data_IF_988165419718
#
_entry.id   IF_988165419718
#
_cell.length_a   1.000
_cell.length_b   1.000
_cell.length_c   1.000
_cell.angle_alpha   90.00
_cell.angle_beta   90.00
_cell.angle_gamma   90.00
#
_symmetry.space_group_name_H-M   'P 1'
#
loop_
_entity.id
_entity.type
_entity.pdbx_description
1 polymer ?
#
# COMPACT_ATOMS: atom_id res chain seq x y z
N UNK A 1 15.74 11.05 41.10
CA UNK A 1 16.89 10.24 40.32
C UNK A 1 15.97 10.64 38.95
N UNK A 2 16.88 11.60 38.28
CA UNK A 2 16.23 11.64 36.44
C UNK A 2 16.55 11.04 35.41
N UNK A 3 15.93 10.09 35.38
CA UNK A 3 15.97 9.66 34.09
C UNK A 3 16.21 10.05 32.85
N UNK A 4 16.94 10.16 31.94
CA UNK A 4 16.86 10.66 30.51
C UNK A 4 17.20 9.76 29.87
N UNK A 5 15.69 9.59 29.04
CA UNK A 5 15.48 8.60 28.54
C UNK A 5 15.47 9.66 27.03
N UNK A 6 16.73 9.87 26.48
CA UNK A 6 17.10 9.98 25.15
C UNK A 6 15.98 9.52 23.96
N UNK A 7 15.31 9.35 23.67
CA UNK A 7 14.67 8.47 22.40
C UNK A 7 15.56 9.39 21.71
N UNK A 8 16.26 7.99 21.35
CA UNK A 8 16.77 8.27 19.71
C UNK A 8 16.32 8.45 18.32
N UNK A 9 16.34 9.29 17.37
CA UNK A 9 16.23 9.86 15.87
C UNK A 9 14.98 8.49 15.66
N UNK A 10 13.57 8.80 15.46
CA UNK A 10 12.74 8.07 14.81
C UNK A 10 13.25 6.70 13.89
N UNK A 11 13.04 5.96 13.92
CA UNK A 11 13.87 4.83 12.86
C UNK A 11 12.45 5.06 11.32
N UNK A 12 13.56 4.81 10.36
CA UNK A 12 12.57 5.14 9.07
C UNK A 12 11.49 3.13 9.54
N UNK A 13 10.59 3.09 8.86
CA UNK A 13 9.53 2.24 9.02
C UNK A 13 10.82 0.81 8.34
N UNK A 14 11.08 0.13 9.09
CA UNK A 14 12.49 -1.04 8.53
C UNK A 14 11.21 -2.30 8.09
N UNK A 15 11.59 -3.51 7.65
CA UNK A 15 11.17 -4.34 7.46
C UNK A 15 11.54 -5.22 8.62
N UNK A 16 10.41 -5.92 9.67
CA UNK A 16 10.71 -6.05 11.20
C UNK A 16 11.40 -7.47 10.91
N UNK A 17 11.56 -7.94 9.64
CA UNK A 17 12.38 -9.24 9.30
C UNK A 17 14.09 -9.31 9.27
N UNK A 18 13.70 -7.98 8.35
CA UNK A 18 15.35 -7.64 8.19
C UNK A 18 15.96 -7.08 9.52
N UNK A 19 15.00 -6.10 10.28
CA UNK A 19 15.83 -5.45 11.27
C UNK A 19 16.35 -6.72 12.52
N UNK A 20 14.95 -7.46 12.46
CA UNK A 20 15.58 -9.47 13.08
C UNK A 20 16.84 -9.42 13.37
N UNK A 21 16.95 -10.09 11.94
CA UNK A 21 18.20 -10.43 11.09
C UNK A 21 19.20 -9.79 11.10
N UNK A 22 19.32 -8.66 10.88
CA UNK A 22 20.33 -7.65 10.97
C UNK A 22 20.59 -7.44 13.02
N UNK A 23 19.86 -7.37 13.50
CA UNK A 23 20.26 -8.15 14.88
C UNK A 23 20.82 -8.81 15.16
N UNK A 24 20.20 -10.20 14.54
CA UNK A 24 21.15 -11.50 15.49
C UNK A 24 22.75 -11.80 14.83
N UNK A 25 22.64 -10.86 13.47
CA UNK A 25 24.17 -10.59 12.77
C UNK A 25 25.17 -9.80 13.88
N UNK A 26 24.79 -9.12 14.52
CA UNK A 26 25.64 -8.00 14.72
C UNK A 26 25.63 -8.25 16.51
N UNK A 27 24.61 -8.99 17.14
CA UNK A 27 25.07 -9.22 18.40
C UNK A 27 25.59 -10.13 19.24
N UNK A 28 26.50 -9.84 19.76
CA UNK A 28 27.51 -11.25 20.06
C UNK A 28 27.18 -12.15 20.66
N UNK A 29 26.24 -11.86 21.59
CA UNK A 29 25.43 -13.21 22.24
C UNK A 29 25.01 -14.46 21.34
N UNK A 30 25.21 -14.63 19.91
CA UNK A 30 24.93 -15.52 18.92
C UNK A 30 26.21 -16.30 18.69
N UNK A 31 25.76 -17.60 18.57
CA UNK A 31 26.67 -18.26 18.10
C UNK A 31 27.48 -17.96 16.41
N UNK A 32 27.99 -18.41 16.04
CA UNK A 32 29.02 -18.34 14.73
C UNK A 32 27.89 -19.10 13.65
N UNK A 33 27.60 -20.11 14.15
CA UNK A 33 26.35 -20.85 13.07
C UNK A 33 25.21 -20.03 12.80
N UNK A 34 24.44 -19.66 14.15
CA UNK A 34 23.03 -18.43 13.84
C UNK A 34 23.45 -17.49 13.36
N UNK A 35 24.56 -16.89 12.85
CA UNK A 35 24.78 -15.84 12.41
C UNK A 35 25.23 -15.88 11.09
N UNK A 36 25.45 -17.20 10.89
CA UNK A 36 25.63 -17.31 9.18
C UNK A 36 24.35 -17.78 8.77
N UNK A 37 23.51 -18.46 9.59
CA UNK A 37 22.05 -18.63 9.23
C UNK A 37 21.18 -17.35 8.80
N UNK A 38 21.06 -16.51 9.78
CA UNK A 38 20.63 -15.46 9.93
C UNK A 38 21.07 -14.15 8.51
N UNK A 39 22.60 -14.78 8.60
CA UNK A 39 23.36 -14.11 6.61
C UNK A 39 22.28 -14.77 5.50
N UNK A 40 22.08 -15.86 5.33
CA UNK A 40 21.52 -16.58 4.30
C UNK A 40 20.23 -16.23 4.23
N UNK A 41 19.42 -16.10 5.34
CA UNK A 41 18.22 -16.06 5.60
C UNK A 41 17.96 -14.50 4.75
N UNK A 42 18.77 -13.18 5.43
CA UNK A 42 18.42 -12.09 5.27
C UNK A 42 19.06 -11.54 3.72
N UNK A 43 20.03 -12.74 3.31
CA UNK A 43 20.16 -12.81 1.53
C UNK A 43 19.30 -13.12 0.70
N UNK A 44 18.34 -14.51 1.16
CA UNK A 44 17.22 -14.89 0.68
C UNK A 44 15.80 -13.86 0.77
N UNK A 45 15.60 -13.24 1.75
CA UNK A 45 14.60 -12.19 2.09
C UNK A 45 14.79 -11.10 0.99
N UNK A 46 16.04 -10.42 1.32
CA UNK A 46 16.18 -9.49 0.18
C UNK A 46 16.28 -9.78 -1.01
N UNK A 47 16.18 -11.15 -1.80
CA UNK A 47 15.89 -11.38 -3.26
C UNK A 47 14.44 -11.66 -3.33
N UNK A 48 14.10 -12.57 -2.46
CA UNK A 48 12.48 -12.39 -2.78
C UNK A 48 11.68 -11.45 -2.62
N UNK A 49 12.04 -9.84 -2.09
CA UNK A 49 11.57 -8.98 -1.71
C UNK A 49 12.25 -8.13 -3.24
N UNK A 50 13.27 -8.39 -3.81
CA UNK A 50 13.42 -7.70 -5.45
C UNK A 50 12.65 -8.40 -6.63
N UNK A 51 12.36 -9.59 -6.52
CA UNK A 51 11.31 -10.57 -7.00
C UNK A 51 10.20 -9.73 -7.65
N UNK A 52 9.73 -9.17 -6.38
CA UNK A 52 8.23 -8.24 -6.64
C UNK A 52 8.32 -6.78 -7.27
N UNK A 53 9.58 -6.40 -6.92
CA UNK A 53 9.92 -4.98 -7.86
C UNK A 53 10.58 -5.26 -9.44
N UNK A 54 11.03 -6.03 -9.82
CA UNK A 54 11.25 -6.26 -11.04
C UNK A 54 10.39 -6.76 -11.69
N UNK A 55 8.70 -7.62 -10.92
CA UNK A 55 7.87 -8.06 -11.26
C UNK A 55 7.12 -6.58 -11.82
N UNK A 56 6.95 -6.11 -11.01
CA UNK A 56 6.01 -4.74 -11.34
C UNK A 56 6.98 -4.10 -12.23
N UNK A 57 7.94 -3.79 -12.31
CA UNK A 57 8.75 -2.97 -13.14
C UNK A 57 8.36 -4.00 -14.76
N UNK A 58 8.64 -4.84 -14.93
CA UNK A 58 8.52 -5.78 -15.91
C UNK A 58 6.65 -5.50 -16.57
N UNK A 59 6.30 -5.89 -15.62
CA UNK A 59 4.80 -5.91 -16.11
C UNK A 59 4.18 -4.03 -16.61
N UNK A 60 4.71 -3.09 -15.60
CA UNK A 60 4.65 -1.79 -15.74
C UNK A 60 5.29 -1.19 -17.48
N UNK A 61 6.55 -2.39 -17.87
CA UNK A 61 6.89 -1.73 -19.19
C UNK A 61 6.10 -2.51 -20.33
N UNK A 62 5.60 -4.00 -20.55
CA UNK A 62 4.60 -4.58 -20.59
C UNK A 62 3.30 -3.68 -20.77
N UNK A 63 2.52 -3.64 -19.78
CA UNK A 63 1.43 -2.73 -20.09
C UNK A 63 1.31 -1.46 -20.67
N UNK A 64 2.60 -1.15 -21.22
CA UNK A 64 3.05 0.23 -21.87
C UNK A 64 2.86 -0.06 -23.44
N UNK A 65 3.18 -1.24 -23.56
CA UNK A 65 3.31 -1.86 -24.96
C UNK A 65 2.02 -2.26 -25.56
N UNK A 66 1.21 -2.60 -24.52
CA UNK A 66 0.32 -3.91 -25.00
C UNK A 66 -0.97 -2.89 -24.66
N UNK A 67 -1.80 -2.71 -25.30
CA UNK A 67 -3.47 -1.91 -25.71
C UNK A 67 -4.12 -2.83 -24.54
N UNK A 68 -3.88 -4.10 -24.21
CA UNK A 68 -5.04 -5.01 -23.74
C UNK A 68 -4.75 -5.63 -22.49
N UNK A 69 -3.49 -4.97 -22.00
CA UNK A 69 -3.24 -4.93 -20.66
C UNK A 69 -3.25 -3.89 -19.92
N UNK A 70 -3.59 -3.80 -18.84
CA UNK A 70 -3.46 -2.80 -17.56
C UNK A 70 -2.95 -2.91 -16.26
N UNK A 71 -1.86 -2.44 -15.14
CA UNK A 71 -1.42 -2.43 -14.66
C UNK A 71 -2.02 -1.37 -13.14
N UNK A 72 -2.90 -1.66 -12.55
CA UNK A 72 -3.22 -1.09 -11.35
C UNK A 72 -2.60 -1.27 -9.77
N UNK A 73 -2.26 -0.57 -9.25
CA UNK A 73 -1.77 -0.26 -7.64
C UNK A 73 -2.31 0.33 -6.63
N UNK A 74 -2.73 -0.30 -5.75
CA UNK A 74 -3.79 0.42 -4.60
C UNK A 74 -2.86 0.22 -3.10
N UNK A 75 -3.05 1.50 -3.04
CA UNK A 75 -3.26 1.38 -1.27
C UNK A 75 -3.93 1.86 -0.59
N UNK A 76 -3.70 2.27 0.89
CA UNK A 76 -4.35 3.28 1.81
C UNK A 76 -3.11 4.45 2.20
N UNK A 77 -3.23 5.65 2.15
CA UNK A 77 -2.52 6.30 2.80
C UNK A 77 -2.71 6.25 4.23
N UNK A 78 -1.41 7.10 4.84
CA UNK A 78 -1.55 7.44 6.71
C UNK A 78 -3.43 7.60 6.60
N UNK A 79 -4.13 7.65 7.27
CA UNK A 79 -5.01 7.66 8.48
C UNK A 79 -4.92 9.38 8.40
N UNK A 80 -5.91 10.17 8.16
CA UNK A 80 -6.03 12.34 8.57
C UNK A 80 -6.63 12.27 9.25
N UNK A 81 -6.61 12.49 10.65
CA UNK A 81 -7.26 13.07 11.79
C UNK A 81 -8.19 14.21 11.56
N UNK A 82 -9.03 14.76 11.46
CA UNK A 82 -9.78 16.06 11.20
C UNK A 82 -10.25 16.58 13.16
N UNK A 83 -10.41 17.77 13.40
CA UNK A 83 -9.55 18.90 12.65
C UNK A 83 -8.04 18.67 12.89
N UNK A 84 -7.48 19.26 11.53
CA UNK A 84 -5.60 19.42 11.46
C UNK A 84 -5.41 20.72 12.30
N UNK A 85 -5.49 21.11 13.19
CA UNK A 85 -5.67 22.44 14.04
C UNK A 85 -4.43 21.64 15.63
N UNK A 86 -3.20 23.03 15.09
CA UNK A 86 -2.38 23.26 16.11
C UNK A 86 -2.85 23.53 16.96
N UNK A 87 -3.54 23.36 17.95
CA UNK A 87 -4.17 23.37 19.41
C UNK A 87 -3.82 22.15 20.42
N UNK A 88 -3.48 22.79 21.44
CA UNK A 88 -3.57 21.58 22.26
C UNK A 88 -4.48 21.18 23.01
N UNK A 89 -5.81 21.82 23.23
CA UNK A 89 -7.23 21.35 23.10
C UNK A 89 -7.27 19.66 22.36
N UNK A 90 -6.80 19.80 21.29
CA UNK A 90 -7.08 18.41 20.32
C UNK A 90 -7.21 17.30 20.86
N UNK A 91 -5.90 17.25 21.99
CA UNK A 91 -5.58 16.10 22.65
C UNK A 91 -6.25 15.39 23.53
N UNK A 92 -7.35 16.04 24.29
CA UNK A 92 -8.82 15.70 24.87
C UNK A 92 -9.98 15.55 24.06
N UNK A 93 -9.90 15.64 22.62
CA UNK A 93 -10.85 15.41 22.06
C UNK A 93 -11.00 14.46 21.17
N UNK A 94 -12.15 13.82 20.76
CA UNK A 94 -12.38 12.30 19.71
C UNK A 94 -11.77 13.65 18.15
N UNK A 95 -10.79 12.75 17.87
CA UNK A 95 -10.58 13.35 16.47
C UNK A 95 -11.34 12.41 15.28
N UNK A 96 -11.55 12.82 14.33
CA UNK A 96 -12.49 12.10 12.96
C UNK A 96 -11.42 11.81 12.15
N UNK A 97 -11.29 10.46 12.12
CA UNK A 97 -10.43 10.13 11.39
C UNK A 97 -11.17 9.65 9.97
N UNK A 98 -10.30 9.96 8.96
CA UNK A 98 -10.17 10.06 7.25
C UNK A 98 -9.24 9.00 6.77
N UNK A 99 -9.89 8.38 5.37
CA UNK A 99 -9.25 7.16 4.88
C UNK A 99 -8.93 7.62 3.63
N UNK A 100 -7.85 8.07 3.31
CA UNK A 100 -8.11 7.91 1.58
C UNK A 100 -7.58 6.82 1.36
N UNK A 101 -7.85 6.69 0.42
CA UNK A 101 -7.39 5.07 -0.72
C UNK A 101 -7.26 5.94 -2.14
N UNK A 102 -6.02 5.07 -2.35
CA UNK A 102 -5.75 5.41 -4.61
C UNK A 102 -5.16 4.18 -4.90
N UNK A 103 -6.36 4.23 -6.23
CA UNK A 103 -5.83 3.63 -7.16
C UNK A 103 -5.08 4.43 -8.20
N UNK A 104 -3.64 3.54 -8.29
CA UNK A 104 -2.49 4.65 -9.53
C UNK A 104 -2.59 3.44 -10.57
N UNK A 105 -2.92 4.10 -11.96
CA UNK A 105 -3.13 3.73 -13.01
C UNK A 105 -2.25 3.64 -13.71
N UNK A 106 -0.87 2.33 -13.63
CA UNK A 106 0.17 2.90 -14.21
C UNK A 106 0.80 3.04 -15.29
N UNK A 107 -0.14 3.18 -16.27
CA UNK A 107 -0.44 2.86 -18.18
C UNK A 107 -0.76 4.64 -18.39
N UNK A 108 -1.76 5.12 -17.58
CA UNK A 108 -1.86 6.75 -17.56
C UNK A 108 -1.90 7.68 -17.24
N UNK A 109 -1.36 7.67 -15.82
CA UNK A 109 -0.77 8.24 -14.69
C UNK A 109 -1.59 9.20 -14.16
N UNK A 110 -3.32 8.95 -14.49
CA UNK A 110 -4.17 9.20 -13.35
C UNK A 110 -4.04 8.64 -12.07
N UNK A 111 -3.73 9.10 -10.78
CA UNK A 111 -4.35 8.52 -9.73
C UNK A 111 -5.50 8.79 -9.03
N UNK A 112 -6.59 8.03 -8.75
CA UNK A 112 -7.66 8.23 -8.21
C UNK A 112 -7.44 8.11 -6.91
N UNK A 113 -8.09 9.05 -6.37
CA UNK A 113 -7.89 9.14 -4.17
C UNK A 113 -9.65 8.94 -4.44
N UNK A 114 -10.03 7.70 -3.33
CA UNK A 114 -11.49 7.70 -2.42
C UNK A 114 -11.33 8.11 -1.42
N UNK A 115 -12.53 9.22 -1.16
CA UNK A 115 -11.74 9.51 0.02
C UNK A 115 -13.38 9.10 1.11
N UNK A 116 -13.01 9.03 2.10
CA UNK A 116 -14.54 8.96 3.26
C UNK A 116 -13.66 8.51 4.57
N UNK A 117 -14.74 9.04 5.79
CA UNK A 117 -14.38 9.04 7.15
C UNK A 117 -15.05 7.94 7.42
N UNK A 118 -14.69 7.37 9.00
CA UNK A 118 -15.00 6.54 9.68
C UNK A 118 -16.63 6.76 10.28
N UNK A 119 -17.31 7.46 10.27
CA UNK A 119 -18.45 7.80 10.16
C UNK A 119 -19.40 7.52 8.68
N UNK A 120 -18.73 7.27 7.99
CA UNK A 120 -19.15 6.27 6.37
C UNK A 120 -19.50 5.07 6.32
N UNK A 121 -18.25 4.72 6.58
CA UNK A 121 -17.38 3.26 6.17
C UNK A 121 -16.66 2.80 7.34
N UNK A 122 -15.89 1.31 7.17
CA UNK A 122 -14.81 0.95 7.96
C UNK A 122 -13.95 0.90 7.23
N UNK A 123 -12.92 0.54 7.79
CA UNK A 123 -11.36 0.39 7.02
C UNK A 123 -11.34 -0.85 6.68
N UNK A 124 -11.93 -1.74 5.85
CA UNK A 124 -11.64 -2.93 5.99
C UNK A 124 -11.68 -3.80 4.63
N UNK A 125 -11.72 -4.92 3.93
CA UNK A 125 -11.73 -5.78 2.86
C UNK A 125 -12.79 -5.45 1.93
N UNK A 126 -14.10 -4.75 2.53
CA UNK A 126 -14.97 -4.81 1.71
C UNK A 126 -15.12 -3.64 1.20
N UNK A 127 -14.78 -2.43 1.72
CA UNK A 127 -14.32 -1.08 1.21
C UNK A 127 -13.36 -0.95 0.19
N UNK A 128 -12.02 -1.95 0.42
CA UNK A 128 -11.21 -1.75 -1.00
C UNK A 128 -12.00 -2.85 -1.61
N UNK A 129 -12.63 -3.78 -1.64
CA UNK A 129 -12.80 -4.66 -2.97
C UNK A 129 -13.80 -3.37 -3.81
N UNK A 130 -14.96 -2.68 -3.31
CA UNK A 130 -15.56 -1.72 -3.59
C UNK A 130 -14.56 -0.90 -4.82
N UNK A 131 -14.21 -0.04 -3.88
CA UNK A 131 -13.18 1.00 -4.85
C UNK A 131 -12.34 0.01 -5.70
N UNK A 132 -11.74 -0.82 -5.76
CA UNK A 132 -11.33 -2.11 -6.53
C UNK A 132 -12.39 -1.73 -7.77
N UNK A 133 -13.39 -2.70 -7.62
CA UNK A 133 -14.76 -3.13 -8.18
C UNK A 133 -15.52 -1.75 -9.04
N UNK A 134 -15.50 -0.77 -8.06
CA UNK A 134 -16.09 0.72 -9.25
C UNK A 134 -14.64 1.05 -10.19
N UNK A 135 -13.29 1.38 -9.45
CA UNK A 135 -12.46 1.79 -10.52
C UNK A 135 -11.62 0.54 -11.73
N UNK A 136 -12.93 -0.58 -11.66
CA UNK A 136 -12.87 -1.85 -12.77
C UNK A 136 -13.53 -1.42 -14.00
N UNK A 137 -15.12 -1.06 -13.06
CA UNK A 137 -16.24 -0.83 -14.26
C UNK A 137 -16.08 0.69 -14.33
N UNK A 138 -16.10 1.85 -13.99
CA UNK A 138 -15.49 2.67 -14.35
C UNK A 138 -14.14 3.04 -15.53
N UNK A 139 -12.83 2.98 -14.87
CA UNK A 139 -11.74 3.16 -15.58
C UNK A 139 -11.32 2.09 -15.99
N UNK A 140 -11.18 1.12 -16.29
CA UNK A 140 -10.69 -0.33 -17.27
C UNK A 140 -11.52 -0.22 -18.10
N UNK A 141 -10.96 -0.20 -19.47
CA UNK A 141 -11.64 -0.31 -21.09
C UNK A 141 -11.88 -1.57 -20.98
N UNK A 142 -13.18 -1.58 -22.01
CA UNK A 142 -13.66 -3.05 -22.59
C UNK A 142 -13.09 -3.69 -23.40
N UNK A 143 -11.62 -3.17 -23.79
CA UNK A 143 -11.04 -3.85 -24.97
C UNK A 143 -10.16 -4.47 -23.86
N UNK A 144 -9.55 -4.08 -22.98
CA UNK A 144 -8.50 -4.47 -21.62
C UNK A 144 -8.52 -6.44 -21.21
N UNK A 145 -8.10 -7.17 -21.77
CA UNK A 145 -8.45 -8.17 -21.66
C UNK A 145 -7.32 -8.64 -20.23
N UNK A 146 -6.31 -8.55 -19.58
CA UNK A 146 -5.63 -8.80 -18.97
C UNK A 146 -5.07 -7.91 -18.01
N UNK A 147 -5.60 -8.30 -16.79
CA UNK A 147 -5.55 -7.28 -15.45
C UNK A 147 -4.23 -7.51 -13.98
N UNK A 148 -3.41 -6.66 -13.87
CA UNK A 148 -2.29 -6.57 -13.32
C UNK A 148 -2.10 -5.72 -12.00
N UNK A 149 -2.95 -6.45 -10.90
CA UNK A 149 -2.90 -6.04 -9.52
C UNK A 149 -1.94 -5.86 -8.36
N UNK A 150 -1.17 -4.48 -8.02
CA UNK A 150 -0.10 -5.02 -7.03
C UNK A 150 -0.72 -4.13 -6.26
N UNK A 151 -0.59 -4.07 -4.86
CA UNK A 151 -0.61 -3.94 -3.40
C UNK A 151 0.24 -3.80 -2.23
N UNK A 152 -0.07 -3.49 -1.15
CA UNK A 152 0.53 -4.30 0.36
C UNK A 152 -0.24 -5.67 0.45
N UNK A 153 0.40 -5.74 1.62
CA UNK A 153 0.17 -7.29 2.32
C UNK A 153 -1.10 -7.22 3.22
N UNK A 154 -1.64 -6.18 3.69
CA UNK A 154 -2.25 -6.09 4.68
C UNK A 154 -3.46 -7.17 4.45
N UNK A 155 -3.49 -7.92 5.85
CA UNK A 155 -4.35 -9.17 5.85
C UNK A 155 -5.58 -8.97 5.65
N UNK A 156 -5.99 -7.94 6.59
CA UNK A 156 -7.56 -7.07 7.32
C UNK A 156 -8.05 -6.51 5.66
N UNK A 157 -7.16 -6.14 4.74
CA UNK A 157 -7.68 -5.66 3.45
C UNK A 157 -7.51 -6.26 2.40
N UNK A 158 -6.41 -6.47 1.97
CA UNK A 158 -5.54 -7.19 0.85
C UNK A 158 -5.75 -8.86 0.30
N UNK A 159 -4.83 -9.40 1.95
CA UNK A 159 -4.42 -10.65 1.60
C UNK A 159 -5.22 -11.67 2.80
N UNK A 160 -6.96 -11.61 2.24
CA UNK A 160 -7.88 -12.65 2.70
C UNK A 160 -8.90 -12.94 1.64
N UNK A 161 -9.63 -14.12 2.02
CA UNK A 161 -10.72 -14.70 1.01
C UNK A 161 -12.14 -13.47 0.09
N UNK A 162 -12.26 -12.94 0.57
CA UNK A 162 -13.30 -11.54 0.10
C UNK A 162 -12.35 -11.06 -0.78
N UNK A 163 -10.86 -10.50 -1.36
CA UNK A 163 -10.24 -9.85 -2.39
C UNK A 163 -10.37 -11.01 -3.42
N UNK A 164 -9.62 -12.55 -2.95
CA UNK A 164 -9.81 -13.75 -3.77
C UNK A 164 -10.87 -13.76 -4.78
N UNK A 165 -12.04 -13.93 -3.65
CA UNK A 165 -13.63 -13.83 -4.62
C UNK A 165 -13.87 -12.88 -5.53
N UNK A 166 -13.58 -12.01 -5.00
CA UNK A 166 -13.86 -10.45 -5.97
C UNK A 166 -12.95 -10.70 -6.70
N UNK A 167 -11.56 -10.70 -7.37
CA UNK A 167 -10.84 -10.91 -8.36
C UNK A 167 -11.04 -12.29 -9.20
N UNK A 168 -11.84 -13.26 -8.89
CA UNK A 168 -12.10 -14.68 -9.65
C UNK A 168 -13.61 -13.93 -10.51
N UNK A 169 -14.00 -13.40 -9.95
CA UNK A 169 -15.60 -12.85 -10.61
C UNK A 169 -15.10 -12.16 -12.10
N UNK A 170 -14.72 -11.22 -12.19
CA UNK A 170 -13.70 -11.25 -13.58
C UNK A 170 -13.80 -11.91 -14.35
N UNK A 171 -13.10 -13.19 -13.94
CA UNK A 171 -12.71 -13.92 -14.89
C UNK A 171 -13.61 -14.93 -14.90
N UNK A 172 -14.48 -15.14 -14.25
CA UNK A 172 -15.22 -16.26 -14.41
C UNK A 172 -16.55 -15.70 -15.18
N UNK A 173 -16.95 -14.14 -15.22
CA UNK A 173 -18.15 -13.57 -16.14
C UNK A 173 -17.38 -13.40 -17.41
N UNK A 174 -16.11 -13.74 -17.82
CA UNK A 174 -15.49 -13.15 -19.27
C UNK A 174 -15.04 -11.68 -19.70
N UNK A 175 -15.37 -11.13 -17.95
CA UNK A 175 -14.53 -9.67 -18.36
C UNK A 175 -13.37 -9.60 -18.37
N UNK A 176 -12.76 -10.48 -17.78
CA UNK A 176 -11.24 -10.78 -18.34
C UNK A 176 -10.37 -12.49 -18.36
N UNK A 177 -9.40 -12.47 -19.62
CA UNK A 177 -8.80 -13.40 -19.41
C UNK A 177 -8.17 -13.65 -18.69
N UNK A 178 -7.48 -13.10 -17.71
CA UNK A 178 -6.12 -12.99 -16.87
C UNK A 178 -6.21 -11.78 -16.14
N UNK A 179 -6.21 -12.38 -14.85
CA UNK A 179 -6.40 -11.22 -13.71
C UNK A 179 -5.07 -11.74 -12.70
N UNK A 180 -4.21 -10.95 -12.52
CA UNK A 180 -2.79 -11.65 -11.90
C UNK A 180 -2.74 -10.89 -10.33
N UNK A 181 -2.84 -10.93 -9.59
CA UNK A 181 -2.69 -10.46 -8.26
C UNK A 181 -1.32 -11.12 -7.72
N UNK A 182 -0.27 -9.83 -7.25
CA UNK A 182 0.61 -9.64 -6.89
C UNK A 182 0.95 -8.85 -5.49
N UNK A 183 1.42 -9.95 -4.36
CA UNK A 183 1.44 -9.10 -3.11
C UNK A 183 3.30 -8.82 -2.74
N UNK A 184 3.89 -8.28 -1.97
CA UNK A 184 4.87 -7.71 -1.55
C UNK A 184 5.07 -9.21 -0.38
N UNK A 185 6.55 -8.63 0.20
CA UNK A 185 6.72 -9.30 1.30
C UNK A 185 6.28 -8.10 2.34
N UNK A 186 6.15 -8.85 3.38
CA UNK A 186 5.78 -7.23 4.83
C UNK A 186 7.17 -6.76 5.22
N UNK A 187 6.58 -5.76 4.83
CA UNK A 187 8.28 -4.33 4.95
C UNK A 187 8.52 -4.05 3.72
N UNK A 188 8.46 -4.69 2.30
CA UNK A 188 9.15 -4.44 1.53
C UNK A 188 7.59 -4.30 0.35
N UNK A 189 6.94 -2.89 0.43
CA UNK A 189 5.93 -2.63 -0.22
C UNK A 189 5.69 -1.38 -0.95
N UNK A 190 7.08 -0.63 -0.93
CA UNK A 190 6.47 0.42 -1.50
C UNK A 190 6.12 0.48 -3.37
N UNK A 191 4.92 1.34 -3.13
CA UNK A 191 4.38 1.23 -4.39
C UNK A 191 4.39 2.69 -4.68
N UNK A 192 3.61 2.29 -6.20
CA UNK A 192 3.74 3.55 -7.18
C UNK A 192 2.52 4.83 -6.52
N UNK A 193 1.97 4.29 -5.77
CA UNK A 193 0.97 5.06 -4.49
C UNK A 193 1.76 5.90 -3.86
N UNK A 194 2.71 5.23 -3.47
CA UNK A 194 3.62 6.29 -2.03
C UNK A 194 3.93 7.49 -2.63
N UNK A 195 4.50 7.87 -4.14
CA UNK A 195 4.74 8.86 -4.68
C UNK A 195 3.52 9.78 -5.10
N UNK A 196 2.51 9.52 -4.68
CA UNK A 196 1.07 10.45 -4.53
C UNK A 196 0.67 10.64 -3.67
N UNK A 197 1.04 9.81 -2.59
CA UNK A 197 1.00 10.39 -1.05
C UNK A 197 2.03 10.79 -0.53
N UNK A 198 3.49 11.47 -1.28
CA UNK A 198 3.83 12.77 -0.90
C UNK A 198 3.98 13.55 -1.50
N UNK A 199 3.27 13.70 -2.36
CA UNK A 199 2.71 14.79 -2.92
C UNK A 199 1.30 15.53 -2.65
N UNK A 200 0.77 15.20 -1.86
CA UNK A 200 -0.10 15.18 -0.76
C UNK A 200 -0.20 15.95 0.36
N UNK A 201 1.35 15.13 1.06
CA UNK A 201 1.49 15.29 2.11
C UNK A 201 1.57 16.28 2.60
N UNK A 202 2.20 17.37 1.59
CA UNK A 202 3.27 18.82 1.65
C UNK A 202 2.17 19.67 2.03
N UNK A 203 0.91 19.69 1.63
CA UNK A 203 -0.08 20.72 2.10
C UNK A 203 -0.89 20.62 3.24
N UNK A 204 -0.33 20.73 4.77
CA UNK A 204 -0.76 20.78 5.93
C UNK A 204 -2.08 20.96 6.26
N UNK A 205 -3.04 21.96 5.73
CA UNK A 205 -4.43 22.03 6.09
C UNK A 205 -5.60 21.70 5.33
N UNK A 206 -6.26 20.61 4.92
CA UNK A 206 -7.53 20.48 4.52
C UNK A 206 -8.62 20.69 5.29
N UNK A 207 -9.33 21.24 4.87
CA UNK A 207 -10.84 21.26 5.20
C UNK A 207 -10.96 20.21 4.23
N UNK A 208 -12.32 19.70 4.73
CA UNK A 208 -13.17 18.18 3.96
C UNK A 208 -13.23 18.89 2.33
N UNK A 209 -13.57 20.32 2.20
CA UNK A 209 -13.39 20.32 0.81
C UNK A 209 -12.08 20.61 0.01
N UNK A 210 -11.20 20.85 0.43
CA UNK A 210 -10.16 21.17 -0.27
C UNK A 210 -9.66 19.72 -0.51
N UNK A 211 -9.90 18.43 0.58
CA UNK A 211 -9.50 16.98 0.21
C UNK A 211 -10.11 16.88 -1.34
N UNK A 212 -11.52 17.06 -1.05
CA UNK A 212 -12.54 16.85 -2.50
C UNK A 212 -12.14 17.75 -3.27
N UNK A 213 -11.41 18.51 -3.67
CA UNK A 213 -11.29 19.70 -4.76
C UNK A 213 -9.86 19.29 -5.51
N UNK A 214 -8.98 18.85 -4.66
CA UNK A 214 -7.61 17.49 -5.03
C UNK A 214 -8.16 16.75 -6.55
N UNK A 215 -9.46 16.17 -6.83
CA UNK A 215 -10.07 15.67 -8.02
C UNK A 215 -10.18 16.63 -9.14
N UNK A 216 -10.22 18.06 -8.97
CA UNK A 216 -9.95 18.70 -10.35
C UNK A 216 -8.44 18.87 -11.21
#
# INVERSE_FOLDING_TARGET
MKVYNEFGRPQIDTCCECELLNTTIKKPQFNETAKRVAVAQLLVHKRRSKKFYSSLRQRKEYCAEQEKAMLLCFDYMANISLPTIKVQEKYDLRQLCVYPFVIHNSNKDPATFYLYHQGVAGKGSNEVCFFLKKSIDENVPANVDEVYLYTDICTGHNKNYTMIRLLMQPTDSGRFKKVVYRLPIRGHSYLPCDRVFGLVKHDRFYTLKDITEIQK
#
